data_IF_500112081057
#
_entry.id   IF_500112081057
#
_cell.length_a   1.000
_cell.length_b   1.000
_cell.length_c   1.000
_cell.angle_alpha   90.00
_cell.angle_beta   90.00
_cell.angle_gamma   90.00
#
_symmetry.space_group_name_H-M   'P 1'
#
loop_
_entity.id
_entity.type
_entity.pdbx_description
1 polymer ?
#
# COMPACT_ATOMS: atom_id res chain seq x y z
N UNK A 1 43.96 15.86 28.03
CA UNK A 1 43.51 16.80 27.65
C UNK A 1 42.04 16.08 26.48
N UNK A 2 41.35 15.82 26.23
CA UNK A 2 40.46 15.36 25.61
C UNK A 2 39.77 16.41 24.39
N UNK A 3 40.30 16.61 23.31
CA UNK A 3 40.18 17.79 22.29
C UNK A 3 38.43 16.90 22.12
N UNK A 4 37.64 18.29 22.41
CA UNK A 4 36.04 18.24 22.15
C UNK A 4 36.38 18.76 20.52
N UNK A 5 35.87 17.53 19.36
CA UNK A 5 35.98 17.68 18.21
C UNK A 5 34.45 18.58 17.72
N UNK A 6 35.01 20.05 17.32
CA UNK A 6 34.12 21.16 16.80
C UNK A 6 33.35 20.26 16.04
N UNK A 7 31.87 20.06 16.05
CA UNK A 7 31.08 19.05 15.42
C UNK A 7 30.45 20.29 14.57
N UNK A 8 30.94 20.67 13.25
CA UNK A 8 29.97 21.60 12.69
C UNK A 8 28.40 21.75 12.63
N UNK A 9 27.91 22.72 13.04
CA UNK A 9 26.46 23.37 13.08
C UNK A 9 26.46 23.39 11.73
N UNK A 10 25.01 22.88 11.22
CA UNK A 10 24.20 24.03 10.14
C UNK A 10 23.11 24.43 10.62
N UNK A 11 22.26 25.06 10.04
CA UNK A 11 20.87 25.57 10.28
C UNK A 11 20.43 25.57 9.58
N UNK A 12 19.19 24.51 10.07
CA UNK A 12 17.92 24.45 9.23
C UNK A 12 16.98 25.57 8.83
N UNK A 13 16.88 25.48 7.15
CA UNK A 13 16.56 26.52 6.34
C UNK A 13 15.17 26.48 6.66
N UNK A 14 14.39 25.73 7.59
CA UNK A 14 12.91 25.69 7.94
C UNK A 14 12.29 26.35 9.11
N UNK A 15 13.25 25.36 9.82
CA UNK A 15 12.84 26.03 11.92
C UNK A 15 14.19 26.89 12.13
N UNK A 16 14.64 26.84 11.18
CA UNK A 16 16.25 27.65 12.00
C UNK A 16 17.12 26.98 12.99
N UNK A 17 16.43 25.98 13.51
CA UNK A 17 17.54 25.08 14.63
C UNK A 17 18.58 24.98 13.80
N UNK A 18 19.61 25.25 14.55
CA UNK A 18 21.25 24.91 14.85
C UNK A 18 21.73 23.80 15.06
N UNK A 19 21.81 22.71 13.90
CA UNK A 19 22.22 21.40 13.98
C UNK A 19 23.02 20.60 13.94
N UNK A 20 24.12 19.57 14.33
CA UNK A 20 25.04 18.90 13.79
C UNK A 20 24.99 18.62 11.69
N UNK A 21 26.03 19.11 11.50
CA UNK A 21 25.56 18.99 9.71
C UNK A 21 25.35 17.37 9.53
N UNK A 22 25.55 16.51 10.53
CA UNK A 22 25.78 14.99 9.91
C UNK A 22 23.56 14.47 10.28
N UNK A 23 23.22 14.98 10.78
CA UNK A 23 21.67 15.42 11.36
C UNK A 23 20.76 15.93 10.60
N UNK A 24 21.31 17.01 9.88
CA UNK A 24 20.76 18.48 9.11
C UNK A 24 20.13 17.55 7.94
N UNK A 25 20.83 17.09 7.10
CA UNK A 25 19.56 16.79 6.23
C UNK A 25 18.74 15.58 6.50
N UNK A 26 18.62 14.82 7.31
CA UNK A 26 17.74 13.74 7.67
C UNK A 26 16.85 14.74 8.45
N UNK A 27 16.60 15.58 9.33
CA UNK A 27 16.02 16.83 10.24
C UNK A 27 15.38 17.86 8.82
N UNK A 28 16.19 17.95 7.94
CA UNK A 28 15.53 18.77 6.78
C UNK A 28 14.73 17.82 6.08
N UNK A 29 14.56 16.88 5.90
CA UNK A 29 13.65 15.83 4.88
C UNK A 29 12.29 15.48 5.77
N UNK A 30 12.07 15.76 7.14
CA UNK A 30 10.91 15.93 7.54
C UNK A 30 10.51 17.80 8.54
N UNK A 31 11.30 18.26 8.30
CA UNK A 31 11.06 19.70 9.20
C UNK A 31 10.49 20.65 8.38
N UNK A 32 8.69 21.14 8.70
CA UNK A 32 8.40 21.77 7.84
C UNK A 32 7.05 20.82 7.33
N UNK A 33 7.22 19.75 7.73
CA UNK A 33 5.85 18.78 7.38
C UNK A 33 4.85 19.23 9.09
N UNK A 34 3.72 20.31 8.82
CA UNK A 34 2.85 20.26 10.00
C UNK A 34 2.59 18.54 10.95
N UNK A 35 3.69 18.98 11.81
CA UNK A 35 3.43 17.79 13.01
C UNK A 35 1.91 18.44 13.70
N UNK A 36 1.14 17.89 12.85
CA UNK A 36 -0.45 18.09 13.78
C UNK A 36 -0.70 17.37 14.92
N UNK A 37 0.17 18.45 16.05
CA UNK A 37 -0.15 17.18 17.61
C UNK A 37 -1.39 16.07 17.13
N UNK A 38 -1.70 14.77 17.77
CA UNK A 38 -2.55 14.13 17.58
C UNK A 38 -2.72 13.56 15.54
N UNK A 39 -1.75 13.52 14.73
CA UNK A 39 -2.03 12.93 13.89
C UNK A 39 -1.80 11.39 13.72
N UNK A 40 -2.27 10.28 12.60
CA UNK A 40 -1.67 9.24 12.77
C UNK A 40 0.08 9.17 12.58
N UNK A 41 0.30 9.91 12.03
CA UNK A 41 1.95 9.59 11.87
C UNK A 41 2.64 9.67 12.77
N UNK A 42 2.19 11.11 13.31
CA UNK A 42 2.94 11.23 15.00
C UNK A 42 2.36 10.25 16.46
N UNK A 43 1.79 9.52 15.77
CA UNK A 43 1.08 8.55 16.63
C UNK A 43 1.88 7.19 16.33
N UNK A 44 2.20 6.89 15.25
CA UNK A 44 2.95 5.87 14.43
C UNK A 44 4.14 5.70 14.50
N UNK A 45 5.22 7.09 15.09
CA UNK A 45 6.58 7.20 14.95
C UNK A 45 6.61 7.49 16.60
N UNK A 46 5.66 7.57 17.42
CA UNK A 46 6.01 7.30 19.06
C UNK A 46 5.44 5.99 19.08
N UNK A 47 5.18 5.16 18.26
CA UNK A 47 5.16 3.26 18.55
C UNK A 47 6.13 3.17 17.77
N UNK A 48 6.73 3.67 16.97
CA UNK A 48 8.22 2.88 16.04
C UNK A 48 8.85 3.23 16.87
N UNK A 49 8.86 4.32 18.04
CA UNK A 49 10.48 4.32 18.42
C UNK A 49 10.84 3.65 19.78
N UNK A 50 9.16 2.64 20.36
CA UNK A 50 9.21 1.56 21.02
C UNK A 50 9.76 0.36 20.57
N UNK A 51 10.56 0.35 19.25
CA UNK A 51 10.27 -0.82 19.07
C UNK A 51 12.38 -0.33 17.85
N UNK A 52 12.95 0.79 18.20
CA UNK A 52 13.89 0.69 17.86
C UNK A 52 15.15 1.49 18.56
N UNK A 53 15.22 0.89 19.27
CA UNK A 53 16.37 0.96 20.14
C UNK A 53 17.70 0.19 19.96
N UNK A 54 18.98 0.67 19.78
CA UNK A 54 19.76 0.13 19.52
C UNK A 54 20.53 -1.43 20.06
N UNK A 55 19.82 -1.11 21.22
CA UNK A 55 20.74 -2.34 21.79
C UNK A 55 19.22 -3.64 22.03
N UNK A 56 18.52 -3.55 21.03
CA UNK A 56 17.25 -4.57 20.55
C UNK A 56 17.92 -5.80 19.90
N UNK A 57 17.94 -6.71 19.99
CA UNK A 57 17.60 -8.23 19.01
C UNK A 57 16.83 -7.66 17.81
N UNK A 58 17.54 -7.68 16.69
CA UNK A 58 16.58 -7.57 15.57
C UNK A 58 16.32 -9.19 15.01
N UNK A 59 15.20 -8.98 14.03
CA UNK A 59 14.83 -10.36 13.19
C UNK A 59 15.58 -10.10 11.82
N UNK A 60 16.50 -11.27 11.72
CA UNK A 60 16.86 -11.09 10.77
C UNK A 60 16.36 -12.54 9.35
N UNK A 61 15.99 -11.31 8.63
CA UNK A 61 14.88 -12.00 7.16
C UNK A 61 16.19 -12.29 6.04
N UNK A 62 16.57 -13.28 5.71
CA UNK A 62 17.36 -13.74 4.31
C UNK A 62 16.33 -14.38 3.47
N UNK A 63 16.38 -13.94 2.26
CA UNK A 63 15.53 -13.98 1.22
C UNK A 63 16.24 -14.21 0.11
N UNK A 64 15.91 -15.12 -0.95
CA UNK A 64 16.33 -14.96 -2.68
C UNK A 64 15.71 -14.55 -3.81
N UNK A 65 15.82 -13.28 -4.29
CA UNK A 65 15.31 -12.96 -5.16
C UNK A 65 14.24 -13.34 -6.40
N UNK A 66 15.28 -14.28 -6.74
CA UNK A 66 14.83 -15.48 -8.30
C UNK A 66 13.76 -16.38 -7.37
N UNK A 67 13.05 -16.17 -6.19
CA UNK A 67 12.49 -16.87 -5.24
C UNK A 67 11.78 -16.69 -4.23
N UNK A 68 11.96 -15.54 -4.11
CA UNK A 68 11.42 -14.39 -3.13
C UNK A 68 9.91 -14.71 -2.82
N UNK A 69 8.66 -14.88 -3.71
CA UNK A 69 7.47 -15.20 -2.50
C UNK A 69 8.04 -16.29 -1.60
N UNK A 70 8.39 -17.62 -2.28
CA UNK A 70 8.46 -18.71 -1.56
C UNK A 70 9.60 -18.62 -0.10
N UNK A 71 10.10 -17.87 -0.39
CA UNK A 71 11.58 -17.79 0.69
C UNK A 71 10.97 -16.66 1.78
N UNK A 72 10.52 -15.57 1.36
CA UNK A 72 9.98 -14.46 2.00
C UNK A 72 8.69 -15.41 3.05
N UNK A 73 7.87 -15.91 2.24
CA UNK A 73 6.30 -16.82 3.10
C UNK A 73 7.57 -17.70 4.60
N UNK A 74 8.05 -18.61 3.93
CA UNK A 74 8.64 -19.27 5.22
C UNK A 74 9.44 -18.97 5.79
N UNK A 75 10.13 -17.94 5.46
CA UNK A 75 10.63 -17.16 6.79
C UNK A 75 10.24 -16.60 7.46
N UNK A 76 8.65 -15.56 7.19
CA UNK A 76 7.61 -15.37 7.48
C UNK A 76 6.73 -16.05 9.01
N UNK A 77 6.34 -17.43 7.98
CA UNK A 77 5.89 -18.19 8.76
C UNK A 77 6.85 -18.78 9.77
N UNK A 78 7.84 -19.31 9.25
CA UNK A 78 8.86 -19.81 10.66
C UNK A 78 9.07 -19.18 11.49
N UNK A 79 9.00 -17.77 11.82
CA UNK A 79 9.43 -16.85 12.50
C UNK A 79 8.01 -17.33 13.94
N UNK A 80 9.04 -17.14 15.31
CA UNK A 80 8.50 -17.37 16.62
C UNK A 80 8.20 -15.90 16.81
N UNK A 81 6.87 -16.09 17.80
CA UNK A 81 5.71 -14.70 18.26
C UNK A 81 6.74 -13.52 18.81
N UNK A 82 7.69 -14.15 19.29
CA UNK A 82 8.58 -13.20 19.90
C UNK A 82 9.55 -12.45 18.55
N UNK A 83 10.02 -12.85 17.10
CA UNK A 83 10.71 -12.52 15.87
C UNK A 83 9.90 -11.03 15.79
N UNK A 84 8.23 -11.60 15.90
CA UNK A 84 7.25 -10.47 14.87
C UNK A 84 7.81 -9.58 16.18
N UNK A 85 8.47 -9.41 17.12
CA UNK A 85 8.09 -8.14 17.97
C UNK A 85 9.60 -7.42 17.88
N UNK A 86 10.51 -7.91 16.94
CA UNK A 86 11.99 -7.19 16.88
C UNK A 86 11.50 -6.48 15.64
N UNK A 87 13.14 -5.68 15.24
CA UNK A 87 13.01 -4.77 14.41
C UNK A 87 13.24 -5.49 13.15
N UNK A 88 12.56 -6.09 11.76
CA UNK A 88 13.37 -7.18 10.87
C UNK A 88 14.46 -6.21 10.42
N UNK A 89 15.24 -6.93 9.41
CA UNK A 89 16.29 -6.93 9.05
C UNK A 89 16.46 -7.54 8.24
N UNK A 90 16.83 -7.16 6.96
CA UNK A 90 16.30 -7.65 5.20
C UNK A 90 17.37 -8.05 4.96
N UNK A 91 17.88 -9.36 4.18
CA UNK A 91 19.26 -9.31 3.27
C UNK A 91 18.51 -10.14 2.20
N UNK A 92 19.04 -9.66 1.09
CA UNK A 92 18.86 -10.00 -0.46
C UNK A 92 20.16 -11.34 -0.67
N UNK A 93 20.02 -12.52 -0.34
CA UNK A 93 21.16 -13.39 -0.22
C UNK A 93 21.55 -13.50 -1.77
N UNK A 94 23.56 -12.93 -1.59
CA UNK A 94 23.97 -12.76 -2.76
C UNK A 94 23.96 -11.24 -3.91
N UNK A 95 23.27 -10.44 -3.04
CA UNK A 95 23.46 -8.91 -3.04
C UNK A 95 24.04 -8.37 -2.30
N UNK A 96 25.39 -7.23 -2.45
CA UNK A 96 25.76 -6.25 -1.73
C UNK A 96 24.83 -5.08 -1.43
N UNK A 97 24.64 -5.49 0.35
CA UNK A 97 23.57 -4.28 0.45
C UNK A 97 23.59 -3.95 2.07
N UNK A 98 23.56 -3.04 2.54
CA UNK A 98 23.49 -2.76 4.12
C UNK A 98 21.88 -2.10 4.21
N UNK A 99 21.09 -2.84 4.83
CA UNK A 99 19.49 -2.65 5.27
C UNK A 99 19.67 -0.94 5.52
N UNK A 100 19.92 -0.46 5.32
CA UNK A 100 19.28 1.50 5.67
C UNK A 100 17.81 1.75 5.61
N UNK A 101 17.31 0.69 5.44
CA UNK A 101 15.66 0.70 5.73
C UNK A 101 15.12 0.61 3.74
N UNK A 102 15.89 0.36 3.08
CA UNK A 102 16.34 0.45 1.11
C UNK A 102 15.41 -0.88 1.03
N UNK A 103 15.80 -2.07 1.98
CA UNK A 103 15.99 -3.57 1.77
C UNK A 103 14.92 -3.92 2.38
N UNK A 104 14.16 -3.48 3.17
CA UNK A 104 13.37 -3.57 4.12
C UNK A 104 11.64 -2.84 3.30
N UNK A 105 11.91 -2.25 2.90
CA UNK A 105 10.90 -1.76 1.90
C UNK A 105 10.46 -2.00 1.07
N UNK A 106 11.48 -2.61 -0.05
CA UNK A 106 11.99 -3.67 -1.15
C UNK A 106 11.21 -4.99 -1.02
N UNK A 107 11.55 -5.47 0.73
CA UNK A 107 11.05 -6.74 0.63
C UNK A 107 9.29 -6.58 0.72
N UNK A 108 9.02 -5.79 1.36
CA UNK A 108 7.33 -5.55 1.50
C UNK A 108 6.84 -5.15 0.73
N UNK A 109 7.58 -4.36 -0.20
CA UNK A 109 6.55 -4.05 -1.88
C UNK A 109 6.52 -5.27 -2.60
N UNK A 110 7.89 -6.51 -2.57
CA UNK A 110 7.73 -7.35 -3.27
C UNK A 110 6.51 -8.20 -2.53
N UNK A 111 6.63 -8.70 -1.10
CA UNK A 111 5.47 -9.25 -0.65
C UNK A 111 4.40 -9.34 -0.68
N UNK A 112 3.81 -7.91 -0.76
CA UNK A 112 2.60 -7.68 -1.17
C UNK A 112 2.06 -7.75 -2.61
N UNK A 113 3.15 -6.95 -3.51
CA UNK A 113 3.15 -7.16 -4.73
C UNK A 113 3.02 -8.71 -5.68
N UNK A 114 4.00 -9.43 -5.14
CA UNK A 114 3.54 -10.98 -5.78
C UNK A 114 2.92 -11.60 -4.95
N UNK A 115 2.10 -11.47 -3.81
CA UNK A 115 2.08 -12.45 -2.96
C UNK A 115 0.46 -12.99 -3.21
N UNK A 116 -0.05 -14.06 -3.02
CA UNK A 116 -1.36 -14.42 -3.50
C UNK A 116 -2.09 -14.54 -2.72
N UNK A 117 -2.12 -13.61 -1.31
CA UNK A 117 -3.59 -13.13 -0.85
C UNK A 117 -4.23 -12.20 -1.44
N UNK A 118 -3.84 -11.80 -2.11
CA UNK A 118 -5.09 -10.21 -2.70
C UNK A 118 -5.48 -10.67 -3.90
N UNK A 119 -5.88 -10.38 -5.03
CA UNK A 119 -6.66 -10.34 -6.30
C UNK A 119 -7.86 -9.66 -6.40
N UNK A 120 -6.93 -8.73 -7.41
CA UNK A 120 -6.86 -7.36 -8.03
C UNK A 120 -6.98 -6.30 -6.74
N UNK A 121 -7.92 -5.55 -6.33
CA UNK A 121 -8.21 -4.81 -5.26
C UNK A 121 -9.24 -5.66 -4.55
N UNK A 122 -9.27 -6.89 -4.36
CA UNK A 122 -9.79 -7.67 -2.95
C UNK A 122 -8.72 -8.96 -2.50
N UNK A 123 -9.32 -9.30 -1.30
CA UNK A 123 -8.53 -10.90 -0.93
C UNK A 123 -8.86 -11.49 -2.28
N UNK A 124 -8.25 -12.81 -1.98
CA UNK A 124 -8.48 -14.04 -2.81
C UNK A 124 -9.00 -14.84 -2.08
N UNK A 125 -9.75 -15.32 -2.94
CA UNK A 125 -10.91 -16.74 -2.63
C UNK A 125 -9.96 -17.97 -2.71
N UNK A 126 -8.99 -18.66 -1.32
CA UNK A 126 -8.58 -19.86 -1.62
C UNK A 126 -8.21 -20.12 -0.37
N UNK A 127 -9.19 -21.55 -0.17
CA UNK A 127 -9.17 -22.06 0.66
C UNK A 127 -7.84 -22.88 1.58
N UNK A 128 -6.80 -23.19 0.22
CA UNK A 128 -5.67 -23.91 1.04
C UNK A 128 -4.60 -22.47 1.97
N UNK A 129 -4.63 -21.23 1.83
CA UNK A 129 -4.25 -20.07 2.14
C UNK A 129 -4.98 -19.86 3.51
N UNK A 130 -5.98 -20.14 3.66
CA UNK A 130 -7.01 -19.91 4.74
C UNK A 130 -7.17 -20.80 5.59
N UNK A 131 -6.10 -22.45 5.27
CA UNK A 131 -5.74 -23.65 5.95
C UNK A 131 -4.21 -23.47 6.72
N UNK A 132 -3.78 -22.30 5.81
CA UNK A 132 -2.43 -22.23 6.20
C UNK A 132 -2.25 -20.98 7.40
N UNK A 133 -3.59 -20.32 7.78
CA UNK A 133 -3.42 -19.16 8.34
C UNK A 133 -2.43 -17.97 7.29
N UNK A 134 -2.42 -17.80 6.34
CA UNK A 134 -1.69 -17.10 5.12
C UNK A 134 -2.41 -15.69 5.31
N UNK A 135 -3.81 -15.44 5.27
CA UNK A 135 -3.89 -13.74 5.73
C UNK A 135 -3.71 -13.42 6.78
N UNK A 136 -3.74 -14.19 7.93
CA UNK A 136 -3.27 -13.72 9.63
C UNK A 136 -1.81 -13.29 9.11
N UNK A 137 -0.93 -13.79 8.48
CA UNK A 137 0.77 -13.94 8.28
C UNK A 137 0.77 -12.61 7.62
N UNK A 138 -0.25 -12.28 6.25
CA UNK A 138 -0.11 -11.41 5.60
C UNK A 138 -0.63 -10.03 6.45
N UNK A 139 -1.54 -10.15 7.11
CA UNK A 139 -1.89 -8.89 8.33
C UNK A 139 -0.94 -8.21 8.82
N UNK A 140 0.03 -9.67 9.59
CA UNK A 140 0.98 -9.52 10.56
C UNK A 140 2.07 -8.56 9.75
N UNK A 141 2.20 -9.40 8.46
CA UNK A 141 3.54 -8.23 7.97
C UNK A 141 3.08 -6.80 7.17
N UNK A 142 1.49 -6.82 7.26
CA UNK A 142 0.71 -5.32 6.80
C UNK A 142 1.11 -4.41 8.21
N UNK A 143 1.11 -4.76 9.40
CA UNK A 143 0.99 -4.14 10.30
C UNK A 143 2.89 -3.91 10.98
N UNK A 144 3.32 -5.12 10.99
CA UNK A 144 4.65 -4.72 10.57
C UNK A 144 5.38 -4.09 9.66
N UNK A 145 5.32 -4.00 8.32
CA UNK A 145 5.39 -2.95 7.62
C UNK A 145 5.04 -1.63 7.87
N UNK A 146 3.90 -1.21 8.51
CA UNK A 146 3.22 0.03 8.37
C UNK A 146 4.31 0.95 9.87
N UNK A 147 3.83 -0.18 10.88
CA UNK A 147 4.96 -0.09 12.30
C UNK A 147 6.41 0.44 11.74
N UNK A 148 7.21 0.30 10.86
CA UNK A 148 8.16 0.79 10.29
C UNK A 148 8.48 1.53 9.09
N UNK A 149 7.61 2.08 8.63
CA UNK A 149 7.04 3.00 7.78
C UNK A 149 7.04 2.65 6.27
N UNK A 150 6.54 1.41 5.87
CA UNK A 150 6.29 1.37 4.98
C UNK A 150 4.70 1.91 4.77
N UNK A 151 4.08 2.46 3.21
CA UNK A 151 3.13 2.51 2.84
C UNK A 151 1.69 1.44 3.03
N UNK A 152 2.07 0.43 3.32
CA UNK A 152 1.41 -0.47 3.78
C UNK A 152 1.28 -1.08 2.16
N UNK A 153 0.04 -2.36 2.04
CA UNK A 153 -0.07 -3.17 0.91
C UNK A 153 -0.98 -1.98 -0.59
N UNK A 154 -2.12 -0.87 0.08
CA UNK A 154 -2.65 -0.48 -0.90
C UNK A 154 -3.36 -0.64 -2.19
N UNK A 155 -3.96 -1.84 -1.99
CA UNK A 155 -4.87 -2.42 -2.96
C UNK A 155 -5.91 -2.55 -2.53
N UNK A 156 -6.91 -2.84 -1.61
CA UNK A 156 -8.06 -3.15 -0.86
C UNK A 156 -9.29 -2.30 -1.49
N UNK A 157 -10.19 -2.63 -1.59
CA UNK A 157 -11.16 -1.78 -2.68
C UNK A 157 -12.02 -0.86 -0.85
N UNK A 158 -11.89 0.75 -1.19
CA UNK A 158 -12.47 1.35 -0.01
C UNK A 158 -13.37 0.80 0.86
N UNK A 159 -14.56 0.12 0.46
CA UNK A 159 -15.34 -0.44 0.89
C UNK A 159 -15.01 -1.68 1.72
N UNK A 160 -14.21 -2.36 1.43
CA UNK A 160 -13.49 -3.63 2.56
C UNK A 160 -12.84 -2.67 3.04
N UNK A 161 -11.90 -1.81 3.02
CA UNK A 161 -11.05 -0.98 4.11
C UNK A 161 -11.99 -0.67 5.06
N UNK A 162 -13.17 0.01 4.81
CA UNK A 162 -13.96 0.55 6.04
C UNK A 162 -14.57 -0.71 6.59
N UNK A 163 -14.83 -1.76 5.67
CA UNK A 163 -15.49 -3.00 7.19
C UNK A 163 -14.03 -3.12 7.96
N UNK A 164 -13.04 -3.31 7.03
CA UNK A 164 -12.07 -3.22 8.69
C UNK A 164 -11.82 -2.35 9.41
N UNK A 165 -12.15 -0.98 9.28
CA UNK A 165 -11.43 0.09 10.29
C UNK A 165 -12.92 0.06 11.27
N UNK A 166 -14.28 -0.02 10.63
CA UNK A 166 -15.32 0.27 11.40
C UNK A 166 -15.93 -1.10 11.64
N UNK A 167 -16.31 -1.79 11.20
CA UNK A 167 -16.74 -3.35 11.30
C UNK A 167 -17.94 -3.11 10.66
N UNK A 168 -18.62 -2.16 10.08
CA UNK A 168 -19.58 -1.87 9.25
C UNK A 168 -19.90 -1.78 8.18
N UNK A 169 -21.16 -2.62 7.45
CA UNK A 169 -21.19 -3.22 6.38
C UNK A 169 -21.41 -2.22 5.19
N UNK A 170 -20.98 -2.74 3.94
CA UNK A 170 -21.55 -1.41 2.90
C UNK A 170 -23.06 -1.23 2.72
N UNK A 171 -23.49 -0.07 2.36
CA UNK A 171 -24.48 -0.01 1.78
C UNK A 171 -24.57 -0.67 0.23
N UNK A 172 -24.77 -2.25 0.18
CA UNK A 172 -24.78 -2.45 -1.29
C UNK A 172 -25.47 -1.55 -1.99
N UNK A 173 -27.07 -1.20 -2.19
CA UNK A 173 -27.46 -0.01 -3.47
C UNK A 173 -26.69 0.99 -3.51
N UNK A 174 -25.36 1.56 -2.84
CA UNK A 174 -24.67 2.85 -3.48
C UNK A 174 -23.74 2.19 -3.69
N UNK A 175 -23.51 0.77 -4.01
CA UNK A 175 -21.71 0.45 -4.37
C UNK A 175 -22.06 0.54 -5.44
N UNK A 176 -21.23 0.93 -6.86
CA UNK A 176 -21.33 0.96 -8.18
C UNK A 176 -21.15 -0.82 -8.61
N UNK A 177 -20.93 -1.17 -9.42
CA UNK A 177 -21.09 -2.34 -10.76
C UNK A 177 -19.60 -2.23 -10.58
N UNK A 178 -18.83 -1.60 -10.98
CA UNK A 178 -17.69 -1.46 -11.49
C UNK A 178 -16.62 -1.37 -10.58
N UNK A 179 -16.85 -1.35 -8.89
CA UNK A 179 -16.24 -1.60 -7.71
C UNK A 179 -16.15 -3.25 -7.86
N UNK A 180 -16.41 -4.32 -8.56
CA UNK A 180 -16.50 -5.12 -8.36
C UNK A 180 -14.93 -5.95 -9.27
N UNK A 181 -14.43 -6.88 -8.19
CA UNK A 181 -13.57 -7.12 -8.86
C UNK A 181 -13.39 -8.26 -9.37
N UNK A 182 -14.91 -8.99 -10.12
CA UNK A 182 -15.04 -9.96 -10.78
C UNK A 182 -15.72 -9.92 -11.84
N UNK A 183 -15.61 -9.66 -13.17
CA UNK A 183 -16.33 -9.70 -14.19
C UNK A 183 -17.78 -10.41 -14.56
N UNK A 184 -17.44 -11.49 -13.79
CA UNK A 184 -18.68 -12.33 -14.31
C UNK A 184 -19.66 -12.04 -13.57
N UNK A 185 -19.49 -11.25 -11.98
CA UNK A 185 -20.63 -10.90 -11.40
C UNK A 185 -20.64 -9.02 -11.66
N UNK A 186 -20.07 -8.98 -12.37
CA UNK A 186 -20.79 -7.45 -13.22
C UNK A 186 -21.01 -7.65 -14.32
N UNK A 187 -21.17 -8.94 -14.99
CA UNK A 187 -21.75 -8.64 -16.59
C UNK A 187 -23.17 -9.29 -16.12
N UNK A 188 -23.44 -10.18 -14.92
CA UNK A 188 -24.57 -10.88 -14.43
C UNK A 188 -25.59 -9.95 -13.81
N UNK A 189 -25.27 -8.66 -12.94
CA UNK A 189 -25.69 -7.72 -12.59
C UNK A 189 -26.10 -7.02 -13.55
N UNK A 190 -25.15 -6.44 -14.61
CA UNK A 190 -25.95 -5.05 -15.94
C UNK A 190 -26.66 -6.24 -16.69
N UNK A 191 -27.07 -7.42 -16.90
CA UNK A 191 -27.98 -8.16 -17.55
C UNK A 191 -29.16 -7.91 -16.80
N UNK A 192 -28.82 -7.98 -14.98
CA UNK A 192 -30.63 -7.93 -14.28
C UNK A 192 -30.89 -6.74 -14.47
N UNK A 193 -30.26 -6.00 -13.86
CA UNK A 193 -30.51 -4.30 -14.47
C UNK A 193 -31.08 -3.86 -15.72
N UNK A 194 -30.80 -4.54 -16.89
CA UNK A 194 -31.26 -4.17 -18.09
C UNK A 194 -32.24 -5.11 -18.46
N UNK A 195 -32.61 -6.10 -17.77
CA UNK A 195 -33.50 -7.04 -17.65
C UNK A 195 -35.43 -6.63 -18.06
N UNK A 196 -35.98 -7.48 -18.77
CA UNK A 196 -37.39 -6.94 -19.05
C UNK A 196 -38.04 -8.32 -18.36
N UNK A 197 -39.44 -8.13 -18.15
CA UNK A 197 -40.08 -9.50 -17.43
C UNK A 197 -40.53 -10.28 -18.52
N UNK A 198 -40.13 -10.53 -19.60
CA UNK A 198 -40.20 -11.42 -20.62
C UNK A 198 -38.81 -12.20 -21.05
N UNK A 199 -37.72 -11.48 -20.34
CA UNK A 199 -36.40 -12.07 -20.97
C UNK A 199 -35.54 -12.39 -19.70
N UNK A 200 -36.78 -11.99 -18.29
CA UNK A 200 -35.83 -12.97 -17.06
C UNK A 200 -35.07 -13.71 -16.47
N UNK A 201 -36.16 -15.05 -17.42
CA UNK A 201 -35.76 -16.58 -17.05
C UNK A 201 -34.56 -16.87 -17.96
N UNK A 202 -34.00 -16.19 -18.75
CA UNK A 202 -32.85 -16.49 -19.28
C UNK A 202 -31.74 -16.08 -18.67
N UNK A 203 -31.62 -14.86 -18.22
CA UNK A 203 -31.12 -14.00 -17.26
C UNK A 203 -30.82 -14.70 -16.07
N UNK A 204 -32.20 -15.48 -15.57
CA UNK A 204 -31.41 -16.20 -14.55
C UNK A 204 -30.95 -17.56 -14.31
N UNK A 205 -31.04 -17.95 -15.56
CA UNK A 205 -30.68 -19.47 -16.14
C UNK A 205 -29.00 -19.31 -16.41
N UNK A 206 -28.43 -17.61 -16.85
CA UNK A 206 -27.38 -17.10 -17.69
C UNK A 206 -26.61 -17.19 -16.09
N UNK A 207 -27.10 -16.61 -14.21
CA UNK A 207 -26.28 -16.37 -13.33
C UNK A 207 -26.87 -16.99 -12.40
N UNK A 208 -27.65 -18.32 -12.30
CA UNK A 208 -28.60 -18.93 -11.25
C UNK A 208 -27.08 -19.70 -10.43
N UNK A 209 -25.96 -19.94 -11.14
CA UNK A 209 -24.82 -20.34 -10.11
C UNK A 209 -24.02 -19.33 -9.58
N UNK A 210 -24.36 -18.22 -10.05
CA UNK A 210 -23.57 -16.55 -8.80
C UNK A 210 -24.52 -16.48 -8.22
N UNK A 211 -26.08 -16.95 -8.05
CA UNK A 211 -27.12 -16.34 -6.80
C UNK A 211 -26.71 -17.50 -6.35
N UNK A 212 -26.81 -18.59 -6.81
CA UNK A 212 -26.27 -20.36 -5.19
C UNK A 212 -25.08 -19.81 -4.44
N UNK A 213 -24.11 -19.46 -5.62
CA UNK A 213 -22.64 -19.12 -4.75
C UNK A 213 -23.39 -17.77 -3.27
N UNK A 214 -23.43 -16.85 -4.04
CA UNK A 214 -24.43 -15.70 -2.50
C UNK A 214 -25.03 -16.14 -2.08
N UNK A 215 -25.29 -17.26 -1.77
CA UNK A 215 -26.76 -17.78 -1.14
C UNK A 215 -27.90 -17.39 -1.76
N UNK A 216 -28.64 -16.82 -2.33
CA UNK A 216 -29.77 -16.29 -2.35
C UNK A 216 -30.37 -17.66 -3.63
N UNK A 217 -31.20 -18.28 -2.38
CA UNK A 217 -32.03 -19.57 -3.24
C UNK A 217 -33.42 -19.60 -3.54
N UNK A 218 -33.67 -18.10 -4.16
CA UNK A 218 -35.16 -17.69 -4.61
C UNK A 218 -34.54 -18.01 -6.01
N UNK A 219 -35.75 -18.26 -6.51
CA UNK A 219 -35.70 -17.88 -8.41
C UNK A 219 -35.90 -16.49 -8.90
N UNK A 220 -34.79 -16.22 -9.22
CA UNK A 220 -34.85 -14.82 -9.71
C UNK A 220 -36.17 -15.23 -10.84
N UNK A 221 -36.80 -13.44 -10.42
CA UNK A 221 -38.23 -12.80 -10.96
C UNK A 221 -38.28 -11.37 -11.43
N UNK A 222 -38.73 -10.31 -12.03
CA UNK A 222 -38.41 -9.12 -12.39
C UNK A 222 -38.39 -8.32 -10.99
N UNK A 223 -39.58 -8.50 -10.19
CA UNK A 223 -39.70 -7.85 -8.85
C UNK A 223 -38.91 -8.18 -7.65
N UNK A 224 -38.35 -9.24 -7.78
CA UNK A 224 -36.98 -9.23 -7.05
C UNK A 224 -35.96 -9.45 -7.36
N UNK A 225 -35.55 -8.72 -8.51
CA UNK A 225 -34.49 -8.60 -9.48
C UNK A 225 -33.40 -7.70 -8.76
N UNK A 226 -33.74 -6.70 -7.94
CA UNK A 226 -32.96 -5.85 -7.38
C UNK A 226 -32.22 -6.24 -5.40
N UNK A 227 -33.13 -7.55 -5.34
CA UNK A 227 -32.52 -8.15 -3.88
C UNK A 227 -31.45 -9.54 -4.36
N UNK A 228 -31.91 -9.76 -5.89
CA UNK A 228 -30.43 -10.88 -6.56
C UNK A 228 -29.33 -9.80 -6.91
N UNK A 229 -29.45 -8.82 -6.82
CA UNK A 229 -28.58 -7.74 -7.53
C UNK A 229 -27.39 -7.59 -6.06
N UNK A 230 -28.27 -6.79 -5.02
CA UNK A 230 -27.48 -6.91 -4.21
C UNK A 230 -26.68 -7.77 -2.98
N UNK A 231 -27.75 -9.34 -3.57
CA UNK A 231 -26.81 -10.28 -2.55
C UNK A 231 -25.97 -10.68 -3.58
N UNK A 232 -25.58 -10.53 -4.85
CA UNK A 232 -24.38 -10.99 -5.78
C UNK A 232 -23.23 -10.00 -5.56
N UNK A 233 -23.71 -8.40 -5.51
CA UNK A 233 -22.91 -7.08 -5.10
C UNK A 233 -21.81 -7.91 -3.50
N UNK A 234 -22.92 -8.00 -2.57
CA UNK A 234 -22.73 -8.09 -0.72
C UNK A 234 -21.54 -9.47 -1.51
N UNK A 235 -21.83 -10.72 -1.83
CA UNK A 235 -20.90 -11.68 -2.02
C UNK A 235 -19.38 -11.26 -2.63
N UNK A 236 -19.70 -10.87 -3.73
CA UNK A 236 -18.70 -10.46 -4.56
C UNK A 236 -17.05 -9.49 -3.60
N UNK A 237 -18.28 -8.64 -3.40
CA UNK A 237 -17.69 -7.63 -2.86
C UNK A 237 -16.77 -7.65 -1.10
N UNK A 238 -17.76 -8.73 -0.28
CA UNK A 238 -17.32 -8.59 1.29
C UNK A 238 -17.61 -10.28 1.31
N UNK A 239 -18.63 -10.78 1.56
CA UNK A 239 -18.95 -12.13 2.40
C UNK A 239 -18.14 -13.07 1.48
N UNK A 240 -17.85 -13.54 0.32
CA UNK A 240 -17.44 -14.45 -0.47
C UNK A 240 -15.62 -14.40 0.21
N UNK A 241 -15.07 -13.33 0.89
CA UNK A 241 -13.90 -12.98 1.35
C UNK A 241 -13.93 -12.89 2.45
N UNK A 242 -14.97 -13.61 3.44
CA UNK A 242 -14.90 -13.11 5.01
C UNK A 242 -14.57 -13.24 5.82
N UNK A 243 -13.95 -14.69 5.78
CA UNK A 243 -12.50 -15.77 6.67
C UNK A 243 -11.26 -15.09 6.30
N UNK A 244 -11.11 -14.45 5.13
CA UNK A 244 -9.89 -14.03 4.53
C UNK A 244 -9.61 -12.46 5.08
N UNK A 245 -10.94 -11.92 5.36
CA UNK A 245 -11.11 -10.54 5.73
C UNK A 245 -10.81 -10.67 7.23
N UNK A 246 -11.35 -11.47 7.81
CA UNK A 246 -11.12 -12.08 9.28
C UNK A 246 -9.58 -12.45 9.78
N UNK A 247 -9.24 -13.44 9.24
CA UNK A 247 -7.96 -13.88 9.79
C UNK A 247 -6.81 -12.56 9.72
N UNK A 248 -6.69 -11.28 7.87
CA UNK A 248 -6.09 -10.69 7.77
C UNK A 248 -6.74 -9.43 9.40
N UNK A 249 -7.54 -9.41 9.60
CA UNK A 249 -8.06 -8.57 10.71
C UNK A 249 -7.04 -9.03 11.78
N UNK A 250 -7.05 -10.40 12.52
CA UNK A 250 -6.32 -10.57 13.52
C UNK A 250 -4.68 -10.82 13.44
N UNK A 251 -4.35 -10.77 12.09
CA UNK A 251 -2.91 -10.25 11.61
C UNK A 251 -2.29 -8.95 12.04
N UNK A 252 -3.82 -7.79 11.54
CA UNK A 252 -3.58 -7.13 11.84
C UNK A 252 -3.11 -6.14 12.83
N UNK A 253 -4.32 -6.96 14.44
CA UNK A 253 -3.88 -6.78 15.72
C UNK A 253 -2.16 -6.77 15.97
N UNK A 254 -1.11 -7.18 15.27
CA UNK A 254 0.07 -6.71 16.01
C UNK A 254 0.67 -5.40 15.85
N UNK A 255 1.49 -4.86 17.13
CA UNK A 255 2.00 -4.34 17.81
C UNK A 255 0.81 -3.17 18.17
N UNK A 256 -0.94 -3.76 18.08
CA UNK A 256 -2.06 -2.91 18.42
C UNK A 256 -1.91 -2.01 17.26
N UNK A 257 -1.64 -2.20 15.59
CA UNK A 257 -1.24 -0.84 14.74
C UNK A 257 -3.04 -1.15 14.19
N UNK A 258 -3.78 -1.91 14.03
CA UNK A 258 -5.42 -1.66 13.74
C UNK A 258 -5.96 -0.79 15.21
N UNK A 259 -6.06 -0.81 16.12
CA UNK A 259 -6.22 -0.21 17.02
C UNK A 259 -5.75 1.63 16.52
N UNK A 260 -4.80 1.86 16.25
CA UNK A 260 -4.26 3.06 15.23
C UNK A 260 -5.46 3.03 14.35
N UNK A 261 -5.27 2.36 13.12
CA UNK A 261 -5.73 2.87 12.19
C UNK A 261 -7.05 3.45 12.25
N UNK A 262 -7.93 2.55 12.95
CA UNK A 262 -9.71 3.06 13.56
C UNK A 262 -9.44 4.18 14.47
N UNK A 263 -8.37 4.81 15.49
CA UNK A 263 -8.35 5.99 15.45
C UNK A 263 -8.63 6.96 14.51
N UNK A 264 -7.66 6.79 13.78
CA UNK A 264 -7.80 8.08 12.64
C UNK A 264 -8.50 7.39 11.11
N UNK A 265 -9.42 6.99 10.97
CA UNK A 265 -9.76 6.19 10.00
C UNK A 265 -9.70 6.49 8.21
N UNK A 266 -9.80 8.12 8.03
CA UNK A 266 -9.46 8.74 6.96
C UNK A 266 -7.67 8.99 6.64
N UNK A 267 -6.47 8.91 7.80
CA UNK A 267 -5.61 8.65 7.32
C UNK A 267 -4.86 7.12 7.12
N UNK A 268 -5.84 6.36 7.90
CA UNK A 268 -5.40 4.59 8.12
C UNK A 268 -5.95 3.97 7.03
N UNK A 269 -7.00 4.47 6.05
CA UNK A 269 -7.68 3.91 4.89
C UNK A 269 -6.51 4.19 4.08
N UNK A 270 -5.34 5.16 3.69
CA UNK A 270 -4.58 5.59 3.52
C UNK A 270 -3.55 4.26 3.11
N UNK A 271 -3.09 3.49 4.10
CA UNK A 271 -2.40 2.12 3.68
C UNK A 271 -2.59 0.98 3.46
N UNK A 272 -3.85 0.52 3.16
CA UNK A 272 -4.71 -0.23 2.49
C UNK A 272 -5.87 -0.08 1.50
N UNK A 273 -6.05 1.05 1.22
CA UNK A 273 -6.90 1.51 0.32
C UNK A 273 -5.66 1.30 -1.32
N UNK A 274 -6.39 0.89 -2.27
CA UNK A 274 -6.07 1.26 -3.31
C UNK A 274 -5.74 3.04 -3.86
N UNK A 275 -4.43 3.51 -4.10
CA UNK A 275 -4.16 4.96 -3.97
C UNK A 275 -4.21 5.58 -5.55
N UNK A 276 -5.28 6.52 -5.04
CA UNK A 276 -5.17 7.08 -6.64
C UNK A 276 -3.14 7.80 -6.89
N UNK A 277 -2.81 7.52 -8.07
CA UNK A 277 -1.62 7.67 -8.73
C UNK A 277 -1.44 9.26 -7.93
N UNK A 278 0.09 9.22 -7.54
CA UNK A 278 -0.07 10.96 -7.25
C UNK A 278 0.01 11.62 -8.42
N UNK A 279 -0.62 12.87 -8.38
CA UNK A 279 -0.70 13.76 -9.01
C UNK A 279 0.81 14.53 -9.39
N UNK A 280 1.13 15.22 -10.18
CA UNK A 280 2.06 15.72 -11.29
C UNK A 280 2.65 16.75 -10.07
N UNK A 281 1.85 17.35 -9.15
CA UNK A 281 2.20 18.47 -8.29
C UNK A 281 3.11 18.11 -7.13
N UNK A 282 1.90 17.04 -6.56
CA UNK A 282 2.14 16.05 -5.57
C UNK A 282 3.56 15.48 -5.53
N UNK A 283 3.79 14.66 -6.82
CA UNK A 283 5.46 14.58 -7.45
C UNK A 283 6.03 15.28 -7.28
N UNK A 284 5.81 16.63 -7.84
CA UNK A 284 7.15 17.73 -7.37
C UNK A 284 7.24 18.34 -6.11
N UNK A 285 6.38 18.33 -5.07
CA UNK A 285 6.82 18.55 -3.74
C UNK A 285 7.76 17.91 -3.17
N UNK A 286 7.39 16.60 -3.48
CA UNK A 286 8.78 15.72 -3.11
C UNK A 286 10.20 16.07 -3.66
N UNK A 287 10.17 16.83 -4.82
CA UNK A 287 11.39 16.77 -5.30
C UNK A 287 12.33 17.75 -5.18
N UNK A 288 13.25 18.32 -4.45
CA UNK A 288 14.20 19.14 -4.11
C UNK A 288 15.17 19.11 -5.32
N UNK A 289 14.88 19.92 -6.38
CA UNK A 289 16.19 19.86 -7.18
C UNK A 289 17.58 20.46 -6.49
N UNK A 290 18.63 20.18 -6.60
CA UNK A 290 20.16 20.89 -6.22
C UNK A 290 21.04 21.07 -7.63
N UNK A 291 20.76 22.55 -7.87
CA UNK A 291 21.46 23.07 -9.20
C UNK A 291 23.13 23.57 -9.00
N UNK A 292 23.49 23.52 -10.39
CA UNK A 292 25.21 23.57 -10.19
C UNK A 292 25.28 25.03 -10.07
N UNK A 293 26.63 25.65 -9.64
CA UNK A 293 26.70 26.99 -9.23
C UNK A 293 27.22 27.52 -10.92
N UNK A 294 27.55 26.60 -11.36
CA UNK A 294 27.79 27.37 -13.17
C UNK A 294 26.67 27.49 -13.55
N UNK A 295 26.70 28.67 -14.55
CA UNK A 295 25.08 29.35 -14.91
C UNK A 295 24.84 28.28 -15.92
N UNK A 296 26.09 27.94 -17.03
CA UNK A 296 25.10 27.25 -18.16
C UNK A 296 25.21 25.74 -17.63
N UNK A 297 25.48 25.24 -16.67
CA UNK A 297 25.14 23.63 -16.32
C UNK A 297 24.02 23.80 -15.37
N UNK A 298 23.64 24.81 -14.83
CA UNK A 298 22.34 25.55 -14.49
C UNK A 298 21.48 25.62 -14.83
N UNK A 299 21.33 26.33 -16.88
CA UNK A 299 20.07 26.22 -17.01
C UNK A 299 20.11 25.38 -18.06
N UNK A 300 20.62 24.40 -18.02
CA UNK A 300 20.49 22.82 -18.72
C UNK A 300 19.58 22.46 -17.55
N UNK A 301 20.04 22.17 -16.22
CA UNK A 301 19.15 21.55 -14.94
C UNK A 301 17.90 21.71 -15.30
N UNK A 302 17.87 23.23 -14.94
CA UNK A 302 16.49 23.57 -15.23
C UNK A 302 15.42 23.68 -15.95
N UNK A 303 16.06 23.51 -17.36
CA UNK A 303 15.36 22.87 -18.49
C UNK A 303 14.96 21.18 -18.40
N UNK A 304 15.78 20.43 -17.51
CA UNK A 304 15.07 18.88 -17.39
C UNK A 304 14.72 18.90 -16.74
N UNK A 305 14.46 20.15 -15.45
CA UNK A 305 13.28 19.92 -14.36
C UNK A 305 11.80 20.61 -14.63
N UNK A 306 12.12 21.64 -15.99
CA UNK A 306 10.97 22.11 -16.42
C UNK A 306 10.05 20.70 -17.43
N UNK A 307 10.74 19.84 -18.07
CA UNK A 307 10.75 19.12 -19.04
C UNK A 307 10.18 17.80 -18.81
N UNK A 308 10.88 17.55 -17.33
CA UNK A 308 10.42 16.77 -16.45
C UNK A 308 8.71 16.90 -15.80
N UNK A 309 8.76 17.92 -15.31
CA UNK A 309 7.83 18.89 -14.88
C UNK A 309 6.18 18.36 -15.82
N UNK A 310 7.04 19.29 -17.04
CA UNK A 310 5.78 19.23 -18.22
C UNK A 310 5.60 17.46 -18.75
N UNK A 311 6.25 16.52 -18.56
CA UNK A 311 6.59 15.02 -18.59
C UNK A 311 5.04 14.42 -17.77
N UNK A 312 5.48 14.90 -16.24
CA UNK A 312 4.52 14.42 -15.38
C UNK A 312 3.44 14.51 -15.36
N UNK A 313 3.22 16.01 -15.61
CA UNK A 313 1.54 16.61 -15.87
C UNK A 313 1.13 15.97 -17.08
N UNK A 314 1.52 15.70 -17.99
CA UNK A 314 1.07 14.98 -19.36
C UNK A 314 0.64 13.10 -18.74
N UNK A 315 1.40 13.09 -18.28
CA UNK A 315 1.22 11.18 -17.45
C UNK A 315 0.17 11.45 -16.70
N UNK A 316 -0.35 12.44 -15.79
CA UNK A 316 -1.44 12.45 -14.62
C UNK A 316 -2.58 12.64 -15.49
N UNK A 317 -2.33 13.46 -16.80
CA UNK A 317 -3.61 13.61 -18.08
C UNK A 317 -4.06 12.28 -18.61
N UNK A 318 -2.94 11.26 -18.77
CA UNK A 318 -3.02 9.91 -19.88
C UNK A 318 -3.76 9.14 -18.44
N UNK A 319 -3.59 8.83 -17.73
CA UNK A 319 -4.06 8.34 -16.84
C UNK A 319 -5.04 8.69 -16.24
N UNK A 320 -5.61 9.90 -16.22
CA UNK A 320 -7.64 10.07 -16.43
C UNK A 320 -7.94 9.59 -17.55
N UNK A 321 -7.52 9.07 -18.50
CA UNK A 321 -8.08 8.90 -19.79
C UNK A 321 -7.90 7.11 -20.00
N UNK A 322 -8.87 6.70 -19.40
CA UNK A 322 -9.53 5.27 -19.26
C UNK A 322 -9.35 4.54 -20.42
N UNK A 323 -8.33 4.67 -21.54
CA UNK A 323 -8.55 3.87 -22.71
C UNK A 323 -7.32 3.19 -23.02
N UNK A 324 -6.06 3.03 -22.40
CA UNK A 324 -5.07 2.16 -23.19
C UNK A 324 -4.67 1.06 -22.08
N UNK A 325 -4.75 0.41 -21.98
CA UNK A 325 -4.40 -1.20 -20.88
C UNK A 325 -2.77 -1.60 -21.21
N UNK A 326 -1.96 -0.78 -22.39
CA UNK A 326 -0.46 -1.28 -22.14
C UNK A 326 0.40 -0.49 -22.09
N UNK A 327 -0.13 0.98 -21.75
CA UNK A 327 1.14 1.79 -21.78
C UNK A 327 1.23 1.99 -20.47
N UNK A 328 0.50 1.58 -19.33
CA UNK A 328 0.67 1.86 -17.82
C UNK A 328 1.76 1.43 -17.09
N UNK A 329 2.37 -0.22 -17.99
CA UNK A 329 3.23 -0.98 -17.10
C UNK A 329 4.61 -0.04 -17.12
N UNK A 330 5.05 0.76 -18.18
CA UNK A 330 6.06 1.08 -18.16
C UNK A 330 6.15 2.97 -17.58
N UNK A 331 4.81 3.36 -17.41
CA UNK A 331 4.81 4.62 -17.07
C UNK A 331 4.82 4.59 -15.23
N UNK A 332 4.38 3.61 -14.77
CA UNK A 332 4.65 2.67 -13.29
C UNK A 332 5.96 2.86 -12.69
N UNK A 333 6.44 1.89 -13.84
CA UNK A 333 7.99 1.73 -13.30
C UNK A 333 8.65 3.05 -13.30
N UNK A 334 8.42 4.11 -14.34
CA UNK A 334 9.22 5.46 -13.88
C UNK A 334 8.74 6.21 -12.58
N UNK A 335 7.24 5.89 -12.49
CA UNK A 335 7.32 6.72 -11.12
C UNK A 335 7.29 5.89 -10.15
N UNK A 336 7.60 4.92 -10.10
CA UNK A 336 8.14 4.07 -8.61
C UNK A 336 9.55 3.96 -8.94
N UNK A 337 10.17 4.22 -9.85
CA UNK A 337 11.66 4.76 -9.72
C UNK A 337 12.23 6.15 -9.70
N UNK A 338 11.26 6.51 -9.74
CA UNK A 338 11.88 8.01 -9.08
C UNK A 338 11.17 8.44 -7.90
N UNK A 339 10.30 7.60 -7.17
CA UNK A 339 9.62 7.64 -5.77
C UNK A 339 11.36 6.61 -5.12
N UNK A 340 11.70 5.90 -5.61
CA UNK A 340 12.68 5.28 -4.82
C UNK A 340 14.45 5.69 -4.94
N UNK A 341 14.43 6.53 -6.04
CA UNK A 341 15.36 7.01 -6.13
C UNK A 341 15.52 8.87 -5.57
N UNK A 342 15.17 9.36 -4.93
CA UNK A 342 14.24 10.41 -3.69
C UNK A 342 15.34 9.98 -2.71
N UNK A 343 15.88 8.86 -2.49
CA UNK A 343 16.40 8.54 -1.13
C UNK A 343 18.05 8.09 -1.98
N UNK A 344 18.40 7.73 -2.93
CA UNK A 344 20.09 7.37 -3.38
C UNK A 344 20.64 8.33 -3.77
N UNK A 345 20.39 9.65 -3.72
CA UNK A 345 21.72 10.95 -3.95
C UNK A 345 22.72 10.82 -2.24
N UNK A 346 23.06 10.12 -1.72
CA UNK A 346 24.08 10.61 -0.48
C UNK A 346 25.38 9.89 -0.97
N UNK A 347 26.04 9.17 -1.82
CA UNK A 347 26.84 8.94 -2.00
C UNK A 347 27.53 8.82 -3.19
N UNK A 348 28.12 10.20 -3.94
CA UNK A 348 28.77 10.58 -5.14
C UNK A 348 29.67 11.85 -4.55
N UNK A 349 30.63 11.63 -3.95
CA UNK A 349 31.62 12.66 -3.97
C UNK A 349 32.77 12.12 -2.62
N UNK A 350 33.92 11.75 -3.35
CA UNK A 350 35.02 11.79 -2.94
C UNK A 350 36.24 11.04 -3.64
N UNK A 351 37.47 11.65 -4.20
CA UNK A 351 37.94 11.34 -5.56
C UNK A 351 38.48 10.27 -6.12
#
# INVERSE_FOLDING_TARGET
MHVLQNQDKGICPICKESLPIDILPQHAAVCGEEETPGSLKVALMQKRSLYENEDKEVWNIKVLRRNFIKTATEQLEDADPADWLKKPKVEFIGEEGIDCGGLLREFFSLLFKDGEEFEGNNFSVNSKLLDQKRYILSGKAVATSILHGHPGPRRLNKYVVDYILTGEEPNMDSVSVEELNREDFKNAIKQMEEALPDNIEMVYEGCITLLDNAGYKQRLLYDNRNEAIMALKAYCLLYGKMAAIHQFIEGLKLHGILNLLKQFPVEGAKFLSEDSLPTAEEVHSFLKPTFSEKEEEKNREEAIIYNFSKFLQKVERFLDCSRFSCASSEMSKCLCFCLCLSNETSNLDSP
#
